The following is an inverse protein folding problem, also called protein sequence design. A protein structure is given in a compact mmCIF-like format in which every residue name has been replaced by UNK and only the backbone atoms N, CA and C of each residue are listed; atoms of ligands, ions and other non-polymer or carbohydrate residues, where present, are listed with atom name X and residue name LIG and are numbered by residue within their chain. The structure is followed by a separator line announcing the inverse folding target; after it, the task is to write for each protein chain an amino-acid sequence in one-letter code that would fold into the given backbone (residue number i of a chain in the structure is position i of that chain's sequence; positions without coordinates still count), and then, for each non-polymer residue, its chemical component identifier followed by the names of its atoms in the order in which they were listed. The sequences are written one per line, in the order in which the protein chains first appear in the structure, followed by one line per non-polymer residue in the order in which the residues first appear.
data_IF_938324986497
#
_entry.id   IF_938324986497
#
_cell.length_a   1.000
_cell.length_b   1.000
_cell.length_c   1.000
_cell.angle_alpha   90.00
_cell.angle_beta   90.00
_cell.angle_gamma   90.00
#
_symmetry.space_group_name_H-M   'P 1'
#
loop_
_entity.id
_entity.type
_entity.pdbx_description
1 polymer ?
#
# COMPACT_ATOMS: atom_id res chain seq x y z
N UNK A 1 -10.42 17.31 0.17
CA UNK A 1 -10.69 16.91 -0.89
C UNK A 1 -9.63 15.45 -1.73
N UNK A 2 -9.14 15.01 -2.57
CA UNK A 2 -8.45 14.24 -3.17
C UNK A 2 -8.97 13.79 -4.76
N UNK A 3 -7.82 13.59 -5.42
CA UNK A 3 -7.55 13.17 -6.68
C UNK A 3 -6.53 11.90 -6.63
N UNK A 4 -6.74 11.37 -7.20
CA UNK A 4 -5.77 9.71 -7.71
C UNK A 4 -5.29 9.86 -9.46
N UNK A 5 -4.23 9.81 -9.04
CA UNK A 5 -3.36 9.86 -10.85
C UNK A 5 -3.09 8.30 -10.89
N UNK A 6 -3.53 7.47 -11.53
CA UNK A 6 -2.18 6.45 -12.27
C UNK A 6 -1.63 6.08 -13.59
N UNK A 7 -0.38 6.04 -13.78
CA UNK A 7 0.20 5.59 -14.74
C UNK A 7 -0.04 4.76 -15.45
N UNK A 8 -0.45 4.48 -16.41
CA UNK A 8 -0.72 3.09 -16.86
C UNK A 8 0.45 3.05 -18.10
N UNK A 9 0.80 1.70 -18.00
CA UNK A 9 2.03 1.17 -18.29
C UNK A 9 3.33 2.36 -18.14
N UNK A 10 3.29 2.68 -16.84
CA UNK A 10 4.83 3.60 -17.00
C UNK A 10 5.98 2.53 -17.01
N UNK A 11 6.66 2.04 -16.94
CA UNK A 11 7.51 1.41 -17.37
C UNK A 11 7.81 1.36 -18.71
N UNK A 12 6.93 1.37 -19.64
CA UNK A 12 7.32 0.97 -20.88
C UNK A 12 7.64 2.50 -21.50
N UNK A 13 7.16 3.50 -20.74
CA UNK A 13 7.75 4.82 -20.66
C UNK A 13 9.12 5.18 -21.40
N UNK A 14 9.86 4.60 -20.14
CA UNK A 14 11.35 4.56 -20.13
C UNK A 14 11.97 3.62 -21.26
N UNK A 15 12.89 4.39 -21.73
CA UNK A 15 13.62 4.08 -23.15
C UNK A 15 14.72 2.61 -22.27
N UNK A 16 15.02 1.44 -22.81
CA UNK A 16 16.24 1.04 -22.81
C UNK A 16 17.52 1.65 -23.34
N UNK A 17 18.40 1.73 -22.96
CA UNK A 17 19.79 1.88 -23.39
C UNK A 17 20.38 0.90 -24.47
N UNK A 18 21.12 1.04 -25.58
CA UNK A 18 20.70 0.23 -26.41
C UNK A 18 21.80 -1.13 -26.10
N UNK A 19 22.91 -0.89 -25.49
CA UNK A 19 23.94 -1.81 -24.51
C UNK A 19 23.06 -2.61 -23.69
N UNK A 20 22.04 -2.04 -22.82
CA UNK A 20 21.17 -3.14 -21.59
C UNK A 20 20.31 -3.86 -22.45
N UNK A 21 19.50 -3.67 -23.52
CA UNK A 21 18.60 -4.53 -24.48
C UNK A 21 19.43 -6.37 -24.07
N UNK A 22 20.24 -6.54 -24.63
CA UNK A 22 20.80 -7.75 -24.66
C UNK A 22 20.16 -8.66 -23.21
N UNK A 23 20.80 -8.49 -22.08
CA UNK A 23 20.34 -8.53 -20.91
C UNK A 23 18.90 -8.72 -20.30
N UNK A 24 18.08 -8.02 -21.36
CA UNK A 24 16.51 -8.74 -21.54
C UNK A 24 16.00 -9.41 -22.54
N UNK A 25 16.66 -10.34 -23.02
CA UNK A 25 16.07 -11.15 -23.92
C UNK A 25 15.55 -12.13 -23.80
N UNK A 26 14.76 -12.63 -24.44
CA UNK A 26 14.15 -14.08 -24.16
C UNK A 26 13.65 -14.60 -25.68
N UNK A 27 13.29 -15.95 -25.38
CA UNK A 27 12.93 -16.91 -27.01
C UNK A 27 11.79 -17.19 -26.59
N UNK A 28 10.77 -17.08 -28.12
CA UNK A 28 9.16 -17.17 -28.30
C UNK A 28 9.83 -17.93 -29.49
N UNK A 29 9.45 -19.05 -29.46
CA UNK A 29 8.89 -19.67 -30.53
C UNK A 29 10.19 -20.03 -31.69
N UNK A 30 11.45 -20.81 -30.90
CA UNK A 30 12.45 -20.61 -31.44
C UNK A 30 12.86 -19.17 -32.27
N UNK A 31 12.53 -17.71 -31.65
CA UNK A 31 12.67 -16.83 -32.23
C UNK A 31 13.31 -15.76 -30.60
N UNK A 32 14.47 -14.75 -30.68
CA UNK A 32 14.72 -13.90 -29.82
C UNK A 32 14.39 -12.86 -29.86
N UNK A 33 13.98 -12.31 -28.85
CA UNK A 33 13.26 -10.47 -28.81
C UNK A 33 13.88 -10.28 -27.76
N UNK A 34 13.99 -9.23 -27.81
CA UNK A 34 14.53 -7.94 -26.29
C UNK A 34 13.18 -7.32 -26.32
N UNK A 35 13.47 -6.22 -24.83
CA UNK A 35 12.50 -5.67 -24.73
C UNK A 35 13.64 -3.90 -25.09
N UNK A 36 12.62 -2.91 -25.41
CA UNK A 36 13.49 -1.93 -25.91
C UNK A 36 12.96 -0.60 -24.75
N UNK A 37 11.77 -0.72 -24.16
CA UNK A 37 11.50 -0.17 -23.17
C UNK A 37 12.12 -0.89 -21.58
N UNK A 38 11.81 -0.78 -20.45
CA UNK A 38 11.97 -1.11 -19.52
C UNK A 38 10.69 -1.79 -18.74
N UNK A 39 11.31 -3.21 -18.43
CA UNK A 39 10.31 -4.41 -18.66
C UNK A 39 9.88 -4.36 -17.24
N UNK A 40 8.36 -4.95 -17.55
CA UNK A 40 7.80 -5.57 -16.40
C UNK A 40 8.30 -6.40 -15.39
N UNK A 41 8.19 -6.67 -14.09
CA UNK A 41 9.23 -8.18 -13.69
C UNK A 41 10.03 -7.60 -13.36
N UNK A 42 11.10 -6.64 -13.46
CA UNK A 42 12.78 -6.50 -13.55
C UNK A 42 12.89 -5.84 -11.85
N UNK A 43 13.36 -6.14 -10.76
CA UNK A 43 13.17 -6.17 -10.06
C UNK A 43 13.86 -4.22 -9.78
N UNK A 44 14.23 -3.89 -10.49
CA UNK A 44 14.46 -1.94 -9.95
C UNK A 44 13.39 -1.79 -10.61
N UNK A 45 12.69 -2.06 -11.41
CA UNK A 45 11.77 -1.19 -12.92
C UNK A 45 10.63 -0.44 -11.99
N UNK A 46 10.66 -0.71 -10.69
CA UNK A 46 9.94 0.21 -9.44
C UNK A 46 10.93 1.54 -9.20
N UNK A 47 12.06 1.31 -8.66
CA UNK A 47 12.55 2.02 -8.44
C UNK A 47 13.15 3.30 -9.65
N UNK A 48 13.17 2.65 -10.37
CA UNK A 48 14.02 3.40 -11.38
C UNK A 48 12.97 4.05 -11.77
N UNK A 49 11.67 3.82 -12.08
CA UNK A 49 10.12 4.14 -12.38
C UNK A 49 9.86 5.56 -11.25
N UNK A 50 9.82 5.24 -9.67
CA UNK A 50 9.81 6.22 -9.08
C UNK A 50 10.43 7.86 -9.04
N UNK A 51 11.47 7.36 -8.98
CA UNK A 51 12.71 8.44 -9.14
C UNK A 51 12.63 9.73 -10.32
N UNK A 52 12.29 8.57 -11.35
CA UNK A 52 12.29 9.55 -12.51
C UNK A 52 11.13 10.35 -12.64
N UNK A 53 9.76 9.93 -11.98
CA UNK A 53 8.31 10.58 -11.82
C UNK A 53 8.69 11.35 -10.55
N UNK A 54 9.55 11.55 -9.68
CA UNK A 54 10.01 11.79 -8.79
C UNK A 54 10.47 13.04 -9.11
N UNK A 55 11.63 13.37 -9.79
CA UNK A 55 12.88 14.26 -10.65
C UNK A 55 11.95 15.27 -11.39
N UNK A 56 10.63 14.16 -12.32
CA UNK A 56 10.05 15.26 -12.76
C UNK A 56 8.93 16.13 -11.89
N UNK A 57 8.42 15.60 -11.07
CA UNK A 57 7.56 16.31 -9.92
C UNK A 57 7.96 17.64 -9.40
N UNK A 58 9.21 17.04 -8.86
CA UNK A 58 10.70 17.99 -8.01
C UNK A 58 10.41 19.32 -8.85
N UNK A 59 11.05 19.12 -10.26
CA UNK A 59 11.10 20.51 -10.90
C UNK A 59 9.41 21.61 -11.23
N UNK A 60 8.71 21.06 -10.19
CA UNK A 60 7.65 22.06 -10.24
C UNK A 60 7.65 22.96 -9.31
N UNK A 61 6.42 23.69 -8.85
CA UNK A 61 5.98 24.34 -7.75
C UNK A 61 5.79 23.38 -6.64
N UNK A 62 5.80 23.63 -5.06
CA UNK A 62 5.48 22.55 -4.26
C UNK A 62 4.05 22.46 -4.17
N UNK A 63 3.85 21.55 -4.44
CA UNK A 63 1.98 20.71 -4.80
C UNK A 63 1.73 19.74 -3.71
N UNK A 64 0.66 19.69 -3.30
CA UNK A 64 0.24 18.96 -2.28
C UNK A 64 -0.06 17.57 -2.74
N UNK A 65 0.64 16.78 -2.72
CA UNK A 65 1.02 15.08 -3.81
C UNK A 65 1.90 14.45 -2.50
N UNK A 66 1.32 12.88 -2.85
CA UNK A 66 2.10 11.72 -2.54
C UNK A 66 2.28 10.77 -3.64
N UNK A 67 3.45 10.77 -4.01
CA UNK A 67 3.57 9.20 -5.03
C UNK A 67 3.82 8.23 -4.57
N UNK A 68 3.72 6.73 -5.29
CA UNK A 68 4.27 5.78 -4.64
C UNK A 68 4.42 5.10 -6.51
N UNK A 69 5.29 5.07 -7.20
CA UNK A 69 6.05 4.38 -8.02
C UNK A 69 4.73 5.02 -9.48
N UNK A 70 3.99 4.51 -10.18
CA UNK A 70 3.21 4.71 -10.62
C UNK A 70 1.65 5.41 -10.50
N UNK A 71 1.08 5.81 -9.07
CA UNK A 71 0.13 5.79 -8.52
C UNK A 71 0.64 7.23 -7.44
N UNK A 72 -0.29 8.15 -8.29
CA UNK A 72 -0.01 9.55 -7.54
C UNK A 72 -1.23 9.94 -6.68
N UNK A 73 -1.71 10.24 -5.51
CA UNK A 73 -2.62 11.10 -4.93
C UNK A 73 -2.23 12.33 -4.80
N UNK A 74 -3.43 12.91 -4.97
CA UNK A 74 -3.43 14.67 -4.51
C UNK A 74 -4.28 15.40 -3.22
N UNK A 75 -4.61 15.81 -2.73
CA UNK A 75 -5.19 16.43 -1.77
C UNK A 75 -5.22 18.12 -1.91
N UNK A 76 -6.41 18.45 -1.18
CA UNK A 76 -6.59 20.02 -1.00
C UNK A 76 -7.73 20.66 -0.02
N UNK A 77 -8.10 21.65 0.27
CA UNK A 77 -8.98 22.27 1.32
C UNK A 77 -10.39 22.59 0.33
N UNK A 78 -10.27 22.26 -1.12
CA UNK A 78 -11.55 22.56 -2.02
C UNK A 78 -11.50 21.70 -3.14
N UNK A 79 -12.51 21.17 -3.72
CA UNK A 79 -12.78 20.26 -5.33
C UNK A 79 -11.84 20.89 -6.47
N UNK A 80 -11.74 22.58 -6.47
CA UNK A 80 -10.80 23.52 -7.33
C UNK A 80 -9.56 23.30 -7.27
N UNK A 81 -9.34 23.65 -6.25
CA UNK A 81 -7.91 23.52 -5.67
C UNK A 81 -7.30 21.63 -6.03
N UNK A 82 -7.76 20.96 -6.37
CA UNK A 82 -7.61 20.10 -6.39
C UNK A 82 -7.57 19.05 -7.68
N UNK A 83 -8.09 19.70 -8.45
CA UNK A 83 -7.98 19.70 -10.12
C UNK A 83 -7.53 20.47 -10.12
N UNK A 84 -7.06 21.94 -10.19
CA UNK A 84 -5.92 22.52 -10.85
C UNK A 84 -4.82 21.99 -10.27
N UNK A 85 -4.42 21.42 -9.07
CA UNK A 85 -3.26 20.77 -8.85
C UNK A 85 -3.05 19.47 -9.62
N UNK A 86 -4.48 18.84 -9.84
CA UNK A 86 -3.97 17.69 -10.64
C UNK A 86 -3.97 18.02 -12.32
N UNK A 87 -4.18 18.56 -12.92
CA UNK A 87 -3.91 19.29 -14.09
C UNK A 87 -2.27 19.86 -14.39
N UNK A 88 -2.31 20.50 -13.54
CA UNK A 88 -0.45 20.63 -12.66
C UNK A 88 0.26 19.50 -12.81
N UNK A 89 0.00 18.32 -12.32
CA UNK A 89 0.85 17.70 -12.48
C UNK A 89 0.75 16.55 -13.46
N UNK A 90 -0.45 16.35 -14.00
CA UNK A 90 -0.95 16.03 -15.15
C UNK A 90 -0.03 16.55 -16.76
N UNK A 91 0.13 18.11 -16.63
CA UNK A 91 1.06 18.43 -17.45
C UNK A 91 2.47 18.39 -17.66
N UNK A 92 3.30 18.31 -15.99
CA UNK A 92 4.28 17.84 -15.85
C UNK A 92 5.01 16.16 -16.62
N UNK A 93 3.97 15.47 -15.88
CA UNK A 93 3.89 14.22 -16.29
C UNK A 93 4.24 14.31 -17.83
N UNK A 94 3.65 15.02 -18.37
CA UNK A 94 3.06 14.49 -20.08
C UNK A 94 4.53 15.52 -20.60
N UNK A 95 4.72 16.59 -20.50
CA UNK A 95 6.38 16.80 -20.46
C UNK A 95 7.60 16.05 -20.25
N UNK A 96 7.06 15.28 -19.19
CA UNK A 96 8.66 14.12 -19.23
C UNK A 96 8.39 13.50 -20.10
N UNK A 97 7.78 13.02 -20.49
CA UNK A 97 7.19 11.80 -21.47
C UNK A 97 6.16 10.68 -21.12
N UNK A 98 5.67 11.14 -19.68
CA UNK A 98 5.02 9.85 -19.40
C UNK A 98 3.04 9.76 -19.96
N UNK A 99 3.22 9.00 -20.29
CA UNK A 99 1.67 8.92 -20.83
C UNK A 99 0.17 8.84 -19.55
N UNK A 100 -0.20 9.75 -19.74
CA UNK A 100 -1.81 9.73 -18.64
C UNK A 100 -3.02 9.32 -18.99
N UNK A 101 -3.98 8.14 -18.86
CA UNK A 101 -4.86 7.84 -19.44
C UNK A 101 -6.15 8.98 -18.59
N UNK A 102 -6.75 8.86 -19.09
CA UNK A 102 -7.99 10.08 -18.82
C UNK A 102 -9.19 9.37 -17.98
N UNK A 103 -8.70 8.14 -17.98
CA UNK A 103 -10.02 6.73 -17.24
C UNK A 103 -9.07 6.96 -16.09
N UNK A 104 -7.59 6.79 -15.94
CA UNK A 104 -7.13 6.75 -14.99
C UNK A 104 -6.81 7.43 -14.00
N UNK A 105 -7.31 8.62 -13.70
CA UNK A 105 -7.82 9.73 -13.12
C UNK A 105 -9.14 10.47 -12.66
N UNK A 106 -9.11 9.75 -11.10
CA UNK A 106 -10.30 9.96 -9.95
C UNK A 106 -10.01 11.07 -9.70
N UNK A 107 -11.43 11.08 -9.30
CA UNK A 107 -11.57 12.57 -8.30
C UNK A 107 -12.20 13.91 -9.25
N UNK A 108 -12.30 14.94 -8.63
CA UNK A 108 -11.34 15.33 -6.89
C UNK A 108 -13.22 14.80 -6.30
N UNK A 109 -12.97 13.77 -5.27
CA UNK A 109 -13.39 13.86 -4.02
C UNK A 109 -13.66 13.41 -3.10
N UNK A 110 -14.49 13.07 -1.89
CA UNK A 110 -14.31 13.21 -0.36
C UNK A 110 -13.89 11.68 0.27
N UNK A 111 -14.13 10.73 -0.79
CA UNK A 111 -13.86 9.52 -0.62
C UNK A 111 -12.84 8.74 -2.07
N UNK A 112 -11.73 8.51 -1.89
CA UNK A 112 -10.92 7.31 -2.97
C UNK A 112 -10.26 6.42 -2.00
N UNK A 113 -9.80 5.73 -3.14
CA UNK A 113 -8.82 4.39 -2.96
C UNK A 113 -7.30 4.86 -3.34
N UNK A 114 -6.42 4.98 -2.58
CA UNK A 114 -4.77 4.65 -2.91
C UNK A 114 -4.33 3.23 -2.09
N UNK A 115 -3.42 3.07 -3.21
CA UNK A 115 -2.61 2.07 -2.50
C UNK A 115 -2.97 0.83 -1.31
N UNK A 116 -4.40 0.61 -1.91
CA UNK A 116 -5.00 -0.39 -1.14
C UNK A 116 -6.19 0.27 -0.17
N UNK A 117 -5.88 1.49 0.68
CA UNK A 117 -6.60 2.13 1.10
C UNK A 117 -7.85 2.81 0.96
N UNK A 118 -8.75 2.63 1.64
CA UNK A 118 -9.53 3.81 1.91
C UNK A 118 -9.63 5.33 2.53
N UNK A 119 -9.56 6.29 1.52
CA UNK A 119 -9.34 7.35 2.14
C UNK A 119 -10.49 8.56 2.43
N UNK A 120 -11.04 8.45 3.65
CA UNK A 120 -12.28 9.18 3.62
C UNK A 120 -12.43 10.45 4.51
N UNK A 121 -13.02 11.52 4.25
CA UNK A 121 -12.73 12.79 5.20
C UNK A 121 -11.17 12.74 6.48
N UNK A 122 -10.45 12.49 5.27
CA UNK A 122 -8.90 12.95 6.07
C UNK A 122 -8.50 12.03 6.59
N UNK A 123 -9.05 10.27 6.94
CA UNK A 123 -8.51 9.48 7.65
C UNK A 123 -8.40 8.39 6.82
N UNK A 124 -7.71 7.50 7.04
CA UNK A 124 -7.53 6.02 6.12
C UNK A 124 -8.08 4.80 6.62
N UNK A 125 -9.00 4.20 5.93
CA UNK A 125 -9.77 2.76 6.14
C UNK A 125 -9.39 1.64 5.80
N UNK A 126 -9.69 0.63 6.12
CA UNK A 126 -9.39 -0.83 5.97
C UNK A 126 -10.95 -0.65 4.39
N UNK A 127 -11.14 -0.66 3.18
CA UNK A 127 -12.03 -1.04 2.12
C UNK A 127 -12.99 -2.17 2.93
N UNK A 128 -14.06 -1.89 3.17
CA UNK A 128 -15.20 -2.81 3.18
C UNK A 128 -15.52 -4.61 2.73
N UNK A 129 -14.68 -4.61 1.79
CA UNK A 129 -14.35 -6.08 0.64
C UNK A 129 -12.93 -6.46 1.34
N UNK A 130 -12.31 -5.85 1.86
CA UNK A 130 -11.13 -6.16 2.47
C UNK A 130 -11.78 -7.13 3.97
N UNK A 131 -12.36 -5.89 4.92
CA UNK A 131 -13.08 -6.77 6.14
C UNK A 131 -14.01 -7.61 6.17
N UNK A 132 -14.44 -7.68 5.07
CA UNK A 132 -15.79 -8.91 4.82
C UNK A 132 -15.09 -10.43 4.51
N UNK A 133 -13.73 -9.92 3.70
CA UNK A 133 -12.83 -10.98 2.73
C UNK A 133 -12.12 -12.17 4.07
N UNK A 134 -11.82 -11.07 5.04
CA UNK A 134 -10.77 -11.19 6.25
C UNK A 134 -11.97 -11.74 7.11
N UNK A 135 -12.81 -11.10 7.42
CA UNK A 135 -13.66 -11.71 8.94
C UNK A 135 -14.66 -13.11 8.43
N UNK A 136 -14.25 -13.35 6.63
CA UNK A 136 -15.31 -14.94 5.91
C UNK A 136 -14.42 -15.86 5.98
N UNK A 137 -12.80 -15.69 6.55
CA UNK A 137 -11.48 -16.86 6.40
C UNK A 137 -12.09 -17.72 7.43
N UNK A 138 -11.58 -19.03 6.36
CA UNK A 138 -12.10 -20.13 7.48
C UNK A 138 -10.64 -20.48 8.96
N UNK A 139 -10.75 -21.04 9.82
CA UNK A 139 -9.50 -20.92 10.25
C UNK A 139 -8.46 -21.81 9.96
N UNK A 140 -7.29 -21.90 9.95
CA UNK A 140 -6.31 -22.05 9.44
C UNK A 140 -5.88 -23.56 10.23
N UNK A 141 -5.89 -24.83 8.89
CA UNK A 141 -5.85 -26.08 9.46
C UNK A 141 -4.40 -26.47 9.67
N UNK A 142 -3.58 -26.05 8.76
CA UNK A 142 -1.98 -26.42 8.22
C UNK A 142 -1.04 -25.12 9.05
N UNK A 143 -0.01 -25.79 9.62
CA UNK A 143 1.12 -24.73 9.92
C UNK A 143 1.51 -23.67 8.83
N UNK A 144 1.18 -24.13 7.45
CA UNK A 144 1.44 -23.45 6.21
C UNK A 144 0.39 -21.81 6.19
N UNK A 145 -0.81 -22.62 6.58
CA UNK A 145 -2.21 -21.64 6.57
C UNK A 145 -2.27 -20.59 7.73
N UNK A 146 -1.80 -20.92 8.97
CA UNK A 146 -1.35 -20.69 9.94
C UNK A 146 -0.27 -19.37 10.01
N UNK A 147 0.62 -19.89 9.46
CA UNK A 147 1.87 -18.73 9.20
C UNK A 147 1.55 -17.87 8.12
N UNK A 148 0.60 -18.27 7.13
CA UNK A 148 0.44 -16.98 6.06
C UNK A 148 -0.77 -16.12 6.73
N UNK A 149 -1.79 -16.49 7.42
CA UNK A 149 -2.75 -15.59 8.22
C UNK A 149 -2.30 -14.30 8.70
N UNK A 150 -1.36 -14.14 9.40
CA UNK A 150 -0.68 -12.93 9.95
C UNK A 150 -0.11 -12.06 8.82
N UNK A 151 0.44 -12.98 8.33
CA UNK A 151 0.31 -12.14 7.01
C UNK A 151 -0.48 -11.18 6.36
N UNK A 152 -1.05 -11.85 5.55
CA UNK A 152 -2.48 -11.13 5.10
C UNK A 152 -3.17 -10.40 5.73
N UNK A 153 -3.22 -10.52 7.39
CA UNK A 153 -3.47 -9.27 8.48
C UNK A 153 -2.62 -8.45 8.36
N UNK A 154 -1.19 -8.58 8.41
CA UNK A 154 -0.49 -7.70 9.19
C UNK A 154 0.21 -6.32 8.47
N UNK A 155 -0.65 -6.34 7.06
CA UNK A 155 -0.79 -4.99 6.68
C UNK A 155 -1.90 -4.07 7.10
N UNK A 156 -2.49 -4.44 7.59
CA UNK A 156 -3.89 -4.09 8.49
C UNK A 156 -3.64 -3.61 9.83
N UNK A 157 -2.51 -3.93 10.65
CA UNK A 157 -1.74 -3.93 11.85
C UNK A 157 -1.96 -2.88 12.86
N UNK A 158 -1.73 -1.84 12.18
CA UNK A 158 -1.98 -0.22 12.76
C UNK A 158 -3.77 -0.05 13.00
N UNK A 159 -4.36 -0.61 12.13
CA UNK A 159 -5.88 -0.62 12.23
C UNK A 159 -6.57 -1.12 13.46
N UNK A 160 -5.98 -2.19 14.24
CA UNK A 160 -6.15 -3.53 14.72
C UNK A 160 -5.88 -3.09 16.69
N UNK A 161 -6.10 -2.53 17.37
CA UNK A 161 -5.23 -2.61 18.70
C UNK A 161 -4.78 -4.01 19.59
N UNK A 162 -4.17 -3.84 19.79
CA UNK A 162 -3.15 -4.71 20.51
C UNK A 162 -2.73 -5.81 19.58
N UNK A 163 -3.08 -5.82 18.25
CA UNK A 163 -2.70 -6.96 17.27
C UNK A 163 -1.57 -7.81 17.57
N UNK A 164 -0.66 -7.11 17.70
CA UNK A 164 0.56 -7.71 18.65
C UNK A 164 0.23 -9.18 19.29
N UNK A 165 -0.27 -8.73 20.80
CA UNK A 165 -0.70 -9.85 21.52
C UNK A 165 -1.53 -10.82 21.08
N UNK A 166 -2.82 -10.40 20.29
CA UNK A 166 -3.88 -11.46 19.36
C UNK A 166 -2.82 -12.26 18.76
N UNK A 167 -2.39 -11.90 17.36
CA UNK A 167 -1.45 -12.90 16.86
C UNK A 167 -0.28 -14.04 17.60
N UNK A 168 0.08 -12.76 18.77
CA UNK A 168 1.22 -13.86 19.50
C UNK A 168 1.13 -15.54 18.96
N UNK A 169 0.04 -15.83 19.71
CA UNK A 169 -0.16 -17.65 19.34
C UNK A 169 -0.31 -18.29 18.47
N UNK A 170 -0.50 -17.40 17.58
CA UNK A 170 -0.15 -17.84 16.35
C UNK A 170 1.24 -18.15 15.87
N UNK A 171 1.97 -16.97 16.13
CA UNK A 171 3.75 -17.13 15.91
C UNK A 171 4.53 -18.37 16.57
N UNK A 172 3.52 -18.37 17.59
CA UNK A 172 3.95 -19.43 18.50
C UNK A 172 3.89 -20.64 18.24
N UNK A 173 3.30 -20.95 17.31
CA UNK A 173 3.13 -22.31 16.71
C UNK A 173 3.62 -22.93 15.38
N UNK A 174 3.79 -21.64 14.71
CA UNK A 174 4.60 -21.56 13.28
C UNK A 174 5.66 -21.48 13.03
N UNK A 175 6.51 -21.69 14.53
CA UNK A 175 8.51 -21.36 14.65
C UNK A 175 8.83 -22.90 14.49
N UNK A 176 9.76 -22.39 13.39
CA UNK A 176 10.63 -23.85 13.24
C UNK A 176 10.86 -24.90 13.69
N UNK A 177 11.50 -24.63 15.15
CA UNK A 177 11.59 -25.42 16.17
C UNK A 177 10.20 -26.44 16.92
N UNK A 178 9.31 -25.64 16.70
CA UNK A 178 7.74 -26.10 17.34
C UNK A 178 7.24 -27.40 16.20
N UNK A 179 6.64 -28.41 17.35
CA UNK A 179 5.92 -28.84 16.34
C UNK A 179 4.17 -28.64 16.38
N UNK A 180 4.01 -28.69 15.01
CA UNK A 180 2.30 -27.64 14.95
C UNK A 180 1.35 -28.50 15.39
N UNK A 181 0.86 -28.10 16.49
CA UNK A 181 -0.32 -28.09 17.82
C UNK A 181 -1.26 -26.82 17.75
N UNK A 182 -2.52 -27.06 16.76
CA UNK A 182 -3.58 -26.13 17.13
C UNK A 182 -4.20 -26.73 18.23
N UNK A 183 -4.21 -25.55 19.64
CA UNK A 183 -5.15 -25.44 20.54
C UNK A 183 -6.07 -24.44 20.59
N UNK A 184 -6.94 -24.46 21.91
CA UNK A 184 -8.04 -23.55 22.14
C UNK A 184 -7.13 -21.38 21.93
N UNK A 185 -6.27 -21.85 22.68
CA UNK A 185 -5.31 -20.40 22.46
C UNK A 185 -5.30 -19.37 20.82
N UNK A 186 -4.53 -20.87 19.90
CA UNK A 186 -4.43 -20.46 18.33
C UNK A 186 -5.86 -19.94 17.58
N UNK A 187 -7.27 -21.18 17.95
CA UNK A 187 -8.35 -20.46 17.57
C UNK A 187 -9.13 -19.48 18.11
N UNK A 188 -8.94 -19.13 19.56
CA UNK A 188 -9.52 -17.89 20.02
C UNK A 188 -8.55 -16.69 19.29
N UNK A 189 -6.94 -16.51 19.56
CA UNK A 189 -6.43 -16.03 18.55
C UNK A 189 -6.92 -15.44 17.53
N UNK A 190 -7.27 -16.46 16.37
CA UNK A 190 -7.92 -16.42 15.15
C UNK A 190 -9.15 -15.64 14.99
N UNK A 191 -10.11 -16.20 16.07
CA UNK A 191 -11.27 -15.44 16.01
C UNK A 191 -11.55 -14.44 16.64
N UNK A 192 -10.54 -13.43 17.44
CA UNK A 192 -10.22 -12.43 18.25
C UNK A 192 -9.48 -11.58 16.58
N UNK A 193 -8.88 -12.12 15.77
CA UNK A 193 -8.52 -11.65 14.64
C UNK A 193 -9.61 -10.70 14.08
N UNK A 194 -10.35 -11.55 13.55
CA UNK A 194 -11.32 -11.71 12.42
C UNK A 194 -12.86 -10.72 13.58
N UNK A 195 -12.66 -10.92 14.88
CA UNK A 195 -13.74 -10.18 15.21
C UNK A 195 -13.17 -8.77 15.43
N UNK A 196 -11.98 -8.05 15.69
CA UNK A 196 -10.97 -7.16 15.64
C UNK A 196 -10.99 -6.13 13.96
N UNK A 197 -10.69 -6.82 13.52
CA UNK A 197 -10.56 -6.43 12.09
C UNK A 197 -12.21 -5.72 11.48
N UNK A 198 -13.23 -6.59 12.32
CA UNK A 198 -14.71 -5.95 12.04
C UNK A 198 -15.09 -4.52 12.55
N UNK A 199 -14.11 -4.18 13.92
CA UNK A 199 -13.87 -3.04 14.37
C UNK A 199 -12.60 -1.84 14.35
N UNK A 200 -12.35 -2.31 13.35
CA UNK A 200 -10.76 -1.40 12.58
C UNK A 200 -11.01 -0.04 12.96
N UNK A 201 -10.19 0.38 13.34
CA UNK A 201 -9.77 2.03 13.57
C UNK A 201 -9.25 3.05 12.57
N UNK A 202 -10.13 3.83 12.31
CA UNK A 202 -9.69 4.80 10.93
C UNK A 202 -8.73 5.64 11.23
N UNK A 203 -7.66 5.80 10.68
CA UNK A 203 -6.38 6.55 11.26
C UNK A 203 -6.95 7.82 10.73
N UNK A 204 -6.34 8.24 11.10
CA UNK A 204 -5.75 10.22 10.58
C UNK A 204 -4.04 10.21 10.25
N UNK A 205 -3.92 10.95 9.54
CA UNK A 205 -2.64 11.51 9.27
C UNK A 205 -1.72 12.15 10.37
N UNK A 206 -0.05 12.05 10.35
CA UNK A 206 0.75 12.37 11.79
C UNK A 206 0.10 13.68 11.29
N UNK A 207 0.13 14.35 12.86
CA UNK A 207 -0.15 15.96 12.62
C UNK A 207 1.12 16.40 13.26
N UNK A 208 1.70 16.72 12.42
CA UNK A 208 3.69 17.82 12.24
C UNK A 208 3.44 18.94 13.12
N UNK A 209 4.26 19.95 13.48
CA UNK A 209 4.33 21.11 13.81
C UNK A 209 4.53 21.12 15.66
N UNK A 210 5.08 22.47 15.66
CA UNK A 210 5.90 22.76 17.06
C UNK A 210 5.06 22.54 18.21
N UNK A 211 3.37 23.43 17.96
CA UNK A 211 2.28 23.18 18.85
C UNK A 211 1.43 21.87 18.58
N UNK A 212 1.67 20.65 18.05
CA UNK A 212 1.34 19.43 17.83
C UNK A 212 1.84 18.41 19.12
N UNK A 213 1.03 18.35 20.44
CA UNK A 213 0.89 16.97 20.96
C UNK A 213 0.78 15.94 20.73
N UNK A 214 1.58 14.80 19.92
CA UNK A 214 1.62 13.57 19.94
C UNK A 214 1.75 12.96 21.31
N UNK A 215 0.50 11.85 21.69
CA UNK A 215 0.64 11.19 22.97
C UNK A 215 0.74 9.79 22.45
N UNK A 216 1.67 9.13 23.13
CA UNK A 216 1.41 7.28 23.05
C UNK A 216 1.08 6.75 24.30
N UNK A 217 0.06 6.23 23.96
CA UNK A 217 -0.16 5.17 25.07
C UNK A 217 0.09 3.59 25.10
N UNK A 218 0.96 3.87 26.31
CA UNK A 218 1.44 2.23 26.66
C UNK A 218 0.79 1.61 27.50
N UNK A 219 0.21 0.24 27.12
CA UNK A 219 -0.09 -0.74 27.96
C UNK A 219 0.76 -1.75 28.54
N UNK A 220 1.46 -2.39 29.20
CA UNK A 220 1.92 -3.75 29.22
C UNK A 220 0.49 -4.35 29.99
N UNK A 221 0.65 -5.33 29.71
CA UNK A 221 -0.49 -6.64 30.06
C UNK A 221 1.21 -8.07 30.54
N UNK A 222 0.33 -8.96 31.08
CA UNK A 222 1.83 -10.60 31.82
C UNK A 222 1.89 -10.83 30.21
N UNK A 223 1.52 -10.55 28.93
CA UNK A 223 2.26 -11.05 27.41
C UNK A 223 3.01 -10.34 27.13
N UNK A 224 3.28 -8.82 27.58
CA UNK A 224 3.98 -8.20 27.08
C UNK A 224 3.35 -6.73 26.34
N UNK A 225 4.48 -5.62 26.01
CA UNK A 225 3.79 -4.56 25.62
C UNK A 225 2.71 -4.27 24.67
N UNK A 226 2.00 -3.70 24.41
CA UNK A 226 0.61 -3.26 23.71
C UNK A 226 1.39 -2.09 23.53
N UNK A 227 0.61 -1.27 22.23
CA UNK A 227 1.00 0.44 22.19
C UNK A 227 -0.14 0.67 21.37
N UNK A 228 -1.17 1.55 21.15
CA UNK A 228 -1.60 1.98 20.31
C UNK A 228 -0.98 3.25 20.06
N UNK A 229 -1.08 3.77 19.07
CA UNK A 229 -1.00 5.43 18.36
C UNK A 229 -2.08 6.40 18.68
#
# INVERSE_FOLDING_TARGET
WCATIDIANVFFSIPLALECRPQFAFTWRGVQYTWHRLPQGWEHSPTICHGLIQTALEQGETLEHLQYIDDIIIWGNTAEKVFEIGKKIVQILLKAGFAVKCSKVKGPAQEIQFLGIKWQDGRGHIPVDVINKIAAMSPPTTKKETQAFPGVVGFWRMHIPSYSLIVSPLYQVTRKKNDFKQGPEQQRAFEQTEQEIVHAVALGPVREGRDVKNVLYTAAGENGPAWSL
#
